data_IF_543834116900
#
_entry.id   IF_543834116900
#
_cell.length_a   1.000
_cell.length_b   1.000
_cell.length_c   1.000
_cell.angle_alpha   90.00
_cell.angle_beta   90.00
_cell.angle_gamma   90.00
#
_symmetry.space_group_name_H-M   'P 1'
#
loop_
_entity.id
_entity.type
_entity.pdbx_description
1 polymer ?
#
# COMPACT_ATOMS: atom_id res chain seq x y z
N UNK A 1 11.80 2.90 3.29
CA UNK A 1 10.35 2.50 2.98
C UNK A 1 10.51 1.46 2.09
N UNK A 2 9.48 0.42 2.16
CA UNK A 2 9.91 -0.59 1.12
C UNK A 2 8.68 -0.45 0.04
N UNK A 3 8.77 -0.27 -1.16
CA UNK A 3 8.16 -0.13 -2.69
C UNK A 3 8.51 -1.12 -3.17
N UNK A 4 7.83 -1.84 -4.02
CA UNK A 4 7.58 -3.40 -4.72
C UNK A 4 7.82 -2.91 -6.33
N UNK A 5 8.67 -3.42 -7.47
CA UNK A 5 9.33 -2.74 -8.40
C UNK A 5 8.54 -3.92 -9.34
N UNK A 6 7.72 -3.13 -10.20
CA UNK A 6 7.46 -2.13 -10.88
C UNK A 6 6.19 -1.68 -9.71
N UNK A 7 6.28 -0.03 -10.19
CA UNK A 7 5.16 0.48 -8.84
C UNK A 7 4.95 1.93 -9.78
N UNK A 8 3.62 2.10 -9.44
CA UNK A 8 3.01 4.04 -9.64
C UNK A 8 4.07 4.51 -9.24
N UNK A 9 4.80 5.63 -9.63
CA UNK A 9 6.00 6.39 -9.72
C UNK A 9 5.93 7.13 -8.19
N UNK A 10 4.74 7.57 -7.73
CA UNK A 10 4.30 8.48 -6.45
C UNK A 10 4.70 7.63 -5.44
N UNK A 11 4.80 6.32 -5.47
CA UNK A 11 5.01 5.43 -4.10
C UNK A 11 6.13 5.04 -3.73
N UNK A 12 7.27 5.73 -5.00
CA UNK A 12 8.52 5.43 -4.45
C UNK A 12 9.01 7.14 -4.23
N UNK A 13 8.25 8.07 -5.18
CA UNK A 13 8.53 9.68 -4.77
C UNK A 13 8.39 10.23 -3.58
N UNK A 14 7.05 10.09 -3.08
CA UNK A 14 6.29 10.55 -1.73
C UNK A 14 7.57 10.47 -0.83
N UNK A 15 8.16 9.24 -0.65
CA UNK A 15 8.91 8.97 0.45
C UNK A 15 10.33 10.07 -0.02
N UNK A 16 11.03 9.97 -1.24
CA UNK A 16 12.26 10.35 -1.43
C UNK A 16 12.25 11.79 -1.16
N UNK A 17 11.11 12.24 -1.38
CA UNK A 17 10.37 13.65 -0.99
C UNK A 17 11.01 14.33 0.16
N UNK A 18 10.31 13.23 0.84
CA UNK A 18 10.61 13.60 2.53
C UNK A 18 11.83 12.87 3.10
N UNK A 19 12.59 12.60 2.21
CA UNK A 19 14.33 12.32 3.02
C UNK A 19 14.27 10.73 3.25
N UNK A 20 13.39 10.17 2.90
CA UNK A 20 13.54 8.60 3.47
C UNK A 20 13.82 8.15 2.13
N UNK A 21 14.71 6.89 2.79
CA UNK A 21 15.52 6.10 1.79
C UNK A 21 14.60 4.72 1.26
N UNK A 22 14.77 4.62 0.07
CA UNK A 22 13.44 3.41 -0.41
C UNK A 22 14.31 2.12 -0.71
N UNK A 23 13.71 1.21 -0.43
CA UNK A 23 14.31 -0.49 -0.65
C UNK A 23 13.33 -1.09 -1.51
N UNK A 24 13.72 -1.48 -2.53
CA UNK A 24 13.07 -2.35 -3.78
C UNK A 24 13.13 -3.89 -3.90
N UNK A 25 12.27 -4.39 -4.40
CA UNK A 25 12.57 -5.79 -4.93
C UNK A 25 11.24 -6.04 -5.78
N UNK A 26 11.73 -6.98 -6.85
CA UNK A 26 10.81 -7.37 -8.12
C UNK A 26 9.69 -7.83 -7.54
N UNK A 27 8.41 -7.63 -7.91
CA UNK A 27 6.78 -7.89 -7.89
C UNK A 27 6.68 -8.79 -8.72
N UNK A 28 6.76 -10.10 -8.58
CA UNK A 28 6.83 -11.11 -9.42
C UNK A 28 5.25 -12.01 -9.87
N UNK A 29 4.77 -12.09 -10.82
CA UNK A 29 2.98 -12.54 -10.86
C UNK A 29 3.06 -13.55 -12.66
N UNK A 30 2.46 -14.36 -12.39
CA UNK A 30 1.96 -15.05 -13.43
C UNK A 30 1.06 -14.41 -14.60
N UNK A 31 0.90 -15.53 -15.39
CA UNK A 31 0.59 -14.94 -16.78
C UNK A 31 -1.15 -14.68 -16.84
N UNK A 32 -1.90 -14.65 -15.65
CA UNK A 32 -2.88 -14.39 -15.28
C UNK A 32 -2.84 -13.30 -14.11
N UNK A 33 -1.75 -12.54 -14.01
CA UNK A 33 -1.48 -10.93 -13.35
C UNK A 33 -1.68 -11.98 -11.72
N UNK A 34 -1.12 -12.88 -11.30
CA UNK A 34 -2.14 -13.59 -9.79
C UNK A 34 -0.27 -13.44 -9.43
N UNK A 35 -0.08 -12.50 -8.35
CA UNK A 35 1.43 -11.92 -7.78
C UNK A 35 1.61 -13.61 -7.11
N UNK A 36 3.01 -13.64 -7.35
CA UNK A 36 4.09 -15.13 -6.44
C UNK A 36 4.13 -14.30 -5.04
N UNK A 37 2.79 -14.41 -4.56
CA UNK A 37 2.80 -14.12 -2.89
C UNK A 37 3.82 -14.57 -1.87
N UNK A 38 4.39 -15.89 -2.34
CA UNK A 38 5.23 -16.94 -1.38
C UNK A 38 6.67 -16.22 -1.67
N UNK A 39 7.00 -15.91 -3.06
CA UNK A 39 8.10 -15.15 -3.28
C UNK A 39 8.27 -13.64 -2.91
N UNK A 40 6.85 -12.75 -2.86
CA UNK A 40 6.73 -11.31 -2.55
C UNK A 40 7.09 -11.14 -1.08
N UNK A 41 6.51 -12.63 0.01
CA UNK A 41 7.02 -12.21 1.36
C UNK A 41 8.63 -12.76 1.38
N UNK A 42 9.29 -13.65 0.72
CA UNK A 42 10.32 -14.17 0.98
C UNK A 42 11.51 -13.01 0.75
N UNK A 43 10.96 -11.94 -0.40
CA UNK A 43 11.99 -10.83 -0.92
C UNK A 43 11.48 -9.79 -0.05
N UNK A 44 10.38 -9.77 0.76
CA UNK A 44 10.09 -8.30 1.86
C UNK A 44 10.96 -8.94 2.93
N UNK A 45 10.81 -10.17 3.23
CA UNK A 45 11.68 -10.16 4.46
C UNK A 45 13.10 -10.31 4.32
N UNK A 46 13.98 -10.34 3.56
CA UNK A 46 14.92 -10.28 3.07
C UNK A 46 15.11 -8.71 3.07
N UNK A 47 14.99 -8.19 2.02
CA UNK A 47 15.04 -6.42 2.29
C UNK A 47 14.80 -6.14 3.95
N UNK A 48 13.73 -6.52 4.39
CA UNK A 48 13.97 -6.13 5.90
C UNK A 48 14.81 -6.35 6.93
N UNK A 49 15.57 -7.63 6.34
CA UNK A 49 16.90 -8.20 6.92
C UNK A 49 18.18 -7.30 6.84
N UNK A 50 18.32 -6.77 5.52
CA UNK A 50 19.40 -6.33 4.32
C UNK A 50 19.21 -4.63 5.04
N UNK A 51 18.24 -4.15 5.48
CA UNK A 51 17.94 -2.74 5.42
C UNK A 51 18.08 -1.68 6.30
N UNK A 52 19.37 -0.70 5.40
CA UNK A 52 19.56 0.55 6.54
C UNK A 52 18.92 1.75 5.98
N UNK A 53 18.37 2.70 6.78
CA UNK A 53 18.12 2.02 7.87
C UNK A 53 16.72 1.55 7.73
N UNK A 54 16.80 0.92 9.04
CA UNK A 54 15.44 -0.33 9.35
C UNK A 54 14.28 0.48 8.42
N UNK A 55 13.36 -0.61 8.14
CA UNK A 55 11.97 -0.86 7.45
C UNK A 55 10.85 -0.08 8.44
N UNK A 56 10.11 1.08 8.11
CA UNK A 56 9.40 1.65 8.53
C UNK A 56 8.00 2.09 7.90
N UNK A 57 7.56 1.61 6.64
CA UNK A 57 6.73 1.47 6.00
C UNK A 57 6.73 1.07 4.87
N UNK A 58 5.84 0.04 4.10
CA UNK A 58 5.87 -1.09 2.95
C UNK A 58 4.59 -0.51 1.93
N UNK A 59 4.76 -0.16 1.04
CA UNK A 59 3.62 0.04 0.53
C UNK A 59 2.92 -1.09 -0.71
N UNK A 60 1.88 -1.33 -0.84
CA UNK A 60 0.71 -1.89 -1.71
C UNK A 60 -0.13 -1.55 -2.17
N UNK A 61 -0.26 -1.67 -3.58
CA UNK A 61 -1.04 -1.27 -4.44
C UNK A 61 -1.74 -2.10 -5.03
N UNK A 62 -3.20 -2.40 -4.89
CA UNK A 62 -3.76 -3.97 -5.17
C UNK A 62 -4.94 -4.08 -5.13
N UNK A 63 -5.81 -3.82 -6.56
CA UNK A 63 -5.33 -4.04 -7.94
C UNK A 63 -4.20 -3.19 -8.12
N UNK A 64 -3.22 -3.77 -9.24
CA UNK A 64 -2.00 -3.40 -9.22
C UNK A 64 -1.51 -2.61 -10.11
N UNK A 65 -1.34 -1.44 -10.00
CA UNK A 65 -0.40 -0.41 -11.28
C UNK A 65 0.63 -0.04 -11.02
N UNK A 66 1.46 -0.57 -12.08
CA UNK A 66 1.20 -0.56 -13.43
C UNK A 66 0.60 -2.15 -14.01
N UNK A 67 0.71 -3.02 -13.13
CA UNK A 67 0.81 -4.28 -14.22
C UNK A 67 -0.54 -5.03 -14.04
N UNK A 68 -1.73 -4.30 -13.50
CA UNK A 68 -2.86 -4.99 -12.85
C UNK A 68 -3.02 -6.35 -12.49
N UNK A 69 -1.76 -6.73 -11.84
CA UNK A 69 -1.64 -7.67 -11.08
C UNK A 69 -2.72 -7.71 -9.36
N UNK A 70 -3.12 -8.91 -9.27
CA UNK A 70 -3.93 -9.33 -7.90
C UNK A 70 -3.06 -9.73 -6.99
N UNK A 71 -4.04 -9.97 -5.59
CA UNK A 71 -3.51 -10.94 -4.34
C UNK A 71 -4.76 -11.06 -4.15
N UNK A 72 -4.65 -12.32 -3.29
CA UNK A 72 -6.41 -12.98 -2.39
C UNK A 72 -5.89 -12.48 -0.90
N UNK A 73 -7.18 -12.48 -0.62
CA UNK A 73 -7.38 -11.91 1.22
C UNK A 73 -6.21 -12.66 1.93
N UNK A 74 -5.78 -13.41 2.20
CA UNK A 74 -4.95 -14.45 2.85
C UNK A 74 -2.97 -13.65 2.63
N UNK A 75 -3.00 -13.05 1.53
CA UNK A 75 -1.97 -11.73 1.21
C UNK A 75 -1.72 -10.61 2.62
N UNK A 76 -3.29 -10.04 2.78
CA UNK A 76 -3.20 -9.48 3.52
C UNK A 76 -3.23 -9.29 5.43
N UNK A 77 -3.52 -10.89 5.07
CA UNK A 77 -3.53 -11.57 6.84
C UNK A 77 -1.66 -11.62 7.28
N UNK A 78 -1.41 -12.47 6.18
CA UNK A 78 0.32 -12.69 6.29
C UNK A 78 1.11 -11.02 6.48
N UNK A 79 0.57 -9.87 5.71
CA UNK A 79 1.24 -8.76 5.66
C UNK A 79 0.99 -8.23 6.80
N UNK A 80 -0.35 -8.42 7.41
CA UNK A 80 -0.44 -7.73 8.78
C UNK A 80 0.11 -8.46 10.61
N UNK A 81 0.60 -9.70 9.81
CA UNK A 81 1.35 -10.17 11.09
C UNK A 81 2.54 -10.08 10.60
N UNK A 82 3.01 -9.76 9.85
CA UNK A 82 4.41 -9.82 9.29
C UNK A 82 5.25 -7.89 9.50
N UNK A 83 3.54 -7.82 10.03
CA UNK A 83 3.83 -5.74 9.79
C UNK A 83 4.21 -5.38 11.26
N UNK A 84 3.24 -6.11 11.74
CA UNK A 84 3.18 -6.23 13.77
C UNK A 84 4.74 -7.02 13.98
N UNK A 85 5.15 -8.22 14.18
CA UNK A 85 6.30 -8.79 14.33
C UNK A 85 7.56 -8.13 14.01
N UNK A 86 7.35 -7.22 12.71
CA UNK A 86 8.93 -6.49 12.38
C UNK A 86 8.84 -5.02 12.58
N UNK A 87 7.60 -5.15 12.92
CA UNK A 87 7.42 -3.39 13.73
C UNK A 87 7.09 -2.22 11.86
N UNK A 88 6.65 -2.22 11.62
CA UNK A 88 6.41 -1.73 10.19
C UNK A 88 4.94 -0.78 9.99
N UNK A 89 4.82 0.00 9.40
CA UNK A 89 3.41 0.03 8.95
C UNK A 89 2.86 -0.07 7.91
N UNK A 90 1.90 -0.33 6.97
CA UNK A 90 1.54 -0.60 5.91
C UNK A 90 0.95 0.45 5.48
N UNK A 91 0.77 1.10 4.00
CA UNK A 91 -0.11 1.59 3.57
C UNK A 91 -0.48 0.83 1.89
N UNK A 92 -1.86 0.49 2.22
CA UNK A 92 -2.54 -0.14 1.13
C UNK A 92 -3.25 0.79 0.26
N UNK A 93 -2.62 0.82 -1.17
CA UNK A 93 -3.49 1.41 -1.57
C UNK A 93 -4.68 0.76 -2.59
N UNK A 94 -5.52 0.82 -2.87
CA UNK A 94 -6.57 0.71 -3.82
C UNK A 94 -7.46 1.32 -4.50
N UNK A 95 -7.21 2.20 -5.32
CA UNK A 95 -7.75 3.27 -6.25
C UNK A 95 -7.88 2.85 -7.23
N UNK A 96 -8.17 1.42 -7.69
CA UNK A 96 -8.31 0.80 -8.61
C UNK A 96 -9.86 -0.23 -7.87
N UNK A 97 -10.22 -0.24 -6.70
CA UNK A 97 -10.19 -1.46 -6.09
C UNK A 97 -11.92 -2.04 -6.78
N UNK A 98 -12.87 -1.05 -7.32
CA UNK A 98 -13.97 -1.05 -8.08
C UNK A 98 -13.70 -1.72 -9.89
N UNK A 99 -12.33 -1.59 -10.10
CA UNK A 99 -12.11 -1.98 -11.79
C UNK A 99 -11.68 -3.51 -11.65
N UNK A 100 -12.17 -4.33 -11.10
CA UNK A 100 -11.61 -5.88 -11.63
C UNK A 100 -12.26 -6.67 -12.38
N UNK A 101 -11.85 -7.63 -12.76
CA UNK A 101 -12.44 -8.81 -14.00
C UNK A 101 -12.36 -9.93 -13.54
N UNK A 102 -13.12 -10.61 -14.23
CA UNK A 102 -13.24 -12.45 -13.59
C UNK A 102 -13.52 -13.01 -12.59
N UNK A 103 -14.23 -11.91 -12.12
CA UNK A 103 -15.40 -12.46 -10.40
C UNK A 103 -14.18 -11.61 -9.62
N UNK A 104 -13.32 -11.48 -9.61
CA UNK A 104 -12.31 -10.79 -8.33
C UNK A 104 -13.03 -9.87 -7.97
N UNK A 105 -13.02 -9.90 -6.97
CA UNK A 105 -13.12 -8.95 -5.55
C UNK A 105 -11.86 -8.44 -4.68
N UNK A 106 -11.56 -7.50 -4.75
CA UNK A 106 -10.50 -6.86 -4.20
C UNK A 106 -10.56 -6.79 -2.90
N UNK A 107 -9.75 -7.49 -1.96
CA UNK A 107 -9.61 -7.40 -0.74
C UNK A 107 -9.85 -6.53 0.45
N UNK A 108 -9.91 -5.88 0.93
CA UNK A 108 -9.59 -4.74 1.65
C UNK A 108 -8.22 -5.83 2.60
N UNK A 109 -7.35 -4.51 3.23
CA UNK A 109 -5.94 -4.85 4.09
C UNK A 109 -7.12 -4.97 5.45
N UNK A 110 -8.15 -4.26 5.89
CA UNK A 110 -8.99 -4.16 7.22
C UNK A 110 -9.78 -5.57 7.05
N UNK A 111 -9.74 -6.41 5.94
CA UNK A 111 -10.28 -7.74 6.27
C UNK A 111 -9.33 -8.67 7.40
N UNK A 112 -8.01 -8.55 6.63
CA UNK A 112 -7.12 -9.22 8.47
C UNK A 112 -7.82 -8.52 9.66
N UNK A 113 -7.23 -9.39 10.80
CA UNK A 113 -7.41 -9.19 11.96
C UNK A 113 -6.06 -8.40 12.50
N UNK A 114 -6.27 -7.50 12.83
CA UNK A 114 -5.60 -6.42 13.95
C UNK A 114 -4.93 -5.78 12.87
N UNK A 115 -5.21 -5.48 11.65
CA UNK A 115 -5.00 -4.41 11.01
C UNK A 115 -5.04 -3.35 10.99
N UNK A 116 -5.74 -2.52 12.06
CA UNK A 116 -5.76 -1.22 12.56
C UNK A 116 -4.80 -1.07 13.53
N UNK A 117 -3.88 -1.86 13.68
CA UNK A 117 -2.74 -1.02 14.55
C UNK A 117 -1.40 -1.18 14.23
N UNK A 118 -1.85 -1.42 12.32
CA UNK A 118 -0.39 -1.37 11.44
C UNK A 118 -0.34 -0.60 10.11
N UNK A 119 -2.13 -0.38 9.28
CA UNK A 119 -2.36 -0.05 8.18
C UNK A 119 -3.06 1.29 8.20
N UNK A 120 -3.33 1.44 7.30
CA UNK A 120 -3.56 2.85 6.36
C UNK A 120 -4.42 2.04 5.38
N UNK A 121 -5.58 2.25 5.02
CA UNK A 121 -5.87 2.11 3.75
C UNK A 121 -6.32 3.22 2.86
N UNK A 122 -6.16 3.46 1.37
CA UNK A 122 -5.94 4.84 0.96
C UNK A 122 -7.07 4.29 -0.53
N UNK A 123 -8.20 5.29 -0.70
CA UNK A 123 -8.78 5.46 -1.94
C UNK A 123 -9.36 6.43 -2.62
N UNK A 124 -9.59 6.35 -3.88
CA UNK A 124 -10.05 7.84 -4.69
C UNK A 124 -10.64 7.73 -5.87
N UNK A 125 -11.71 8.57 -5.67
CA UNK A 125 -12.75 8.68 -7.08
C UNK A 125 -12.51 9.05 -7.97
N UNK A 126 -11.12 8.78 -8.67
CA UNK A 126 -10.82 9.68 -9.64
C UNK A 126 -10.65 8.49 -10.55
N UNK A 127 -10.80 6.87 -10.36
CA UNK A 127 -11.06 5.91 -10.91
C UNK A 127 -12.44 5.55 -11.21
N UNK A 128 -12.84 4.88 -10.32
CA UNK A 128 -13.93 4.23 -10.21
C UNK A 128 -15.23 4.89 -10.98
N UNK A 129 -15.16 6.41 -10.28
CA UNK A 129 -16.18 7.31 -10.45
C UNK A 129 -15.48 8.48 -11.86
N UNK A 130 -14.67 8.19 -12.57
CA UNK A 130 -14.59 9.29 -13.23
C UNK A 130 -13.97 10.93 -12.58
N UNK A 131 -13.58 10.78 -11.83
CA UNK A 131 -13.68 12.08 -11.45
C UNK A 131 -12.31 12.71 -10.86
N UNK A 132 -11.44 12.25 -11.67
CA UNK A 132 -10.03 12.72 -11.53
C UNK A 132 -9.89 13.98 -11.35
N UNK A 133 -10.79 15.27 -12.03
CA UNK A 133 -10.63 16.58 -11.80
C UNK A 133 -11.06 17.05 -10.47
N UNK A 134 -11.42 15.86 -9.63
CA UNK A 134 -12.33 16.68 -8.26
C UNK A 134 -11.40 16.58 -7.43
N UNK A 135 -10.73 15.66 -7.22
CA UNK A 135 -9.54 15.69 -6.27
C UNK A 135 -10.00 15.02 -5.22
N UNK A 136 -11.07 14.54 -4.71
CA UNK A 136 -11.43 13.52 -3.67
C UNK A 136 -10.82 12.27 -3.89
N UNK A 137 -10.71 11.98 -2.56
CA UNK A 137 -9.81 10.71 -1.96
C UNK A 137 -9.60 10.69 -0.52
N UNK A 138 -10.09 9.54 0.10
CA UNK A 138 -9.44 9.28 1.38
C UNK A 138 -8.34 8.04 1.82
N UNK A 139 -8.44 8.38 3.27
CA UNK A 139 -7.63 7.33 4.05
C UNK A 139 -8.29 6.69 5.15
N UNK A 140 -8.57 5.85 5.05
CA UNK A 140 -8.96 4.56 6.88
C UNK A 140 -7.80 4.12 7.22
N UNK A 141 -7.94 3.52 8.81
CA UNK A 141 -7.32 2.98 9.43
C UNK A 141 -6.42 3.49 10.34
N UNK A 142 -5.41 3.06 10.96
CA UNK A 142 -4.64 3.40 11.84
C UNK A 142 -4.92 4.59 12.71
N UNK A 143 -5.56 4.72 13.73
CA UNK A 143 -5.62 6.42 14.05
C UNK A 143 -4.18 7.25 14.68
N UNK A 144 -2.93 6.67 14.69
CA UNK A 144 -1.72 7.56 15.04
C UNK A 144 -1.35 8.29 13.20
N UNK A 145 -1.51 7.29 12.60
CA UNK A 145 -1.20 7.44 11.30
C UNK A 145 -2.30 8.83 10.39
N UNK A 146 -3.22 8.07 10.75
CA UNK A 146 -4.62 9.23 10.59
C UNK A 146 -4.97 10.60 10.89
N UNK A 147 -4.67 10.20 12.39
CA UNK A 147 -4.51 11.73 13.18
C UNK A 147 -3.12 12.56 12.56
N UNK A 148 -1.94 11.84 12.15
CA UNK A 148 -0.77 12.92 11.75
C UNK A 148 -1.15 13.24 10.31
N UNK A 149 -1.97 12.77 9.47
CA UNK A 149 -1.98 13.28 8.71
C UNK A 149 -3.25 14.40 8.57
N UNK A 150 -4.18 14.41 9.75
CA UNK A 150 -4.96 15.58 10.18
C UNK A 150 -4.17 16.39 9.98
N UNK A 151 -3.39 16.22 11.06
CA UNK A 151 -2.40 17.56 12.22
C UNK A 151 -2.22 18.37 10.88
N UNK A 152 -1.26 17.50 9.86
CA UNK A 152 -0.60 18.28 9.01
C UNK A 152 -1.23 18.86 7.92
N UNK A 153 -2.71 18.31 7.44
CA UNK A 153 -3.85 18.67 6.61
C UNK A 153 -4.43 19.95 6.98
N UNK A 154 -4.33 20.36 8.60
CA UNK A 154 -4.77 21.99 9.24
C UNK A 154 -3.95 22.58 8.73
N UNK A 155 -2.55 22.88 8.34
CA UNK A 155 -1.89 23.42 8.59
C UNK A 155 -1.76 23.89 6.60
N UNK A 156 -1.86 22.57 6.18
CA UNK A 156 -1.39 22.69 4.56
C UNK A 156 -3.16 23.47 3.69
N UNK A 157 -3.98 22.99 4.30
CA UNK A 157 -5.30 23.10 3.48
C UNK A 157 -5.72 24.42 4.56
N UNK A 158 -4.63 25.63 5.39
CA UNK A 158 -5.31 26.39 6.12
C UNK A 158 -5.52 27.60 5.03
N UNK A 159 -6.82 27.90 4.64
CA UNK A 159 -7.36 29.05 4.19
C UNK A 159 -7.33 28.51 2.44
N UNK A 160 -7.60 27.49 2.09
CA UNK A 160 -8.12 26.60 1.08
C UNK A 160 -9.85 26.83 1.00
#
# INVERSE_FOLDING_TARGET
AVVPDPTYPIHSYAFMLNGAAIHKFELVFDNEFKVDEELFFKNLQKTIDESIPKVKYVVVNFPHNPSCATVTPEFYTKLVEMAKRERFYIISDIAYADITFDGYKTPSIFQAEGALDVAVECFTLSKSYNMAGWRVGFIVGNEKLVGALKRIKSWLDYGM
#
